data_IF_996221960351
#
_entry.id   IF_996221960351
#
_cell.length_a   1.000
_cell.length_b   1.000
_cell.length_c   1.000
_cell.angle_alpha   90.00
_cell.angle_beta   90.00
_cell.angle_gamma   90.00
#
_symmetry.space_group_name_H-M   'P 1'
#
loop_
_entity.id
_entity.type
_entity.pdbx_description
1 polymer ?
#
# COMPACT_ATOMS: atom_id res chain seq x y z
N UNK A 1 -16.69 1.81 -12.42
CA UNK A 1 -17.86 1.70 -13.57
C UNK A 1 -17.76 0.22 -13.49
N UNK A 2 -18.74 -0.81 -13.92
CA UNK A 2 -19.08 -1.91 -13.95
C UNK A 2 -18.30 -3.01 -13.01
N UNK A 3 -18.25 -3.43 -11.64
CA UNK A 3 -18.04 -4.73 -11.25
C UNK A 3 -18.45 -5.57 -12.35
N UNK A 4 -16.69 -5.95 -12.57
CA UNK A 4 -16.84 -7.67 -13.61
C UNK A 4 -15.62 -7.99 -14.24
N UNK A 5 -15.31 -6.45 -14.74
CA UNK A 5 -13.75 -6.81 -15.88
C UNK A 5 -12.40 -7.88 -15.15
N UNK A 6 -12.64 -8.25 -14.36
CA UNK A 6 -11.77 -9.07 -13.94
C UNK A 6 -10.23 -7.90 -13.62
N UNK A 7 -10.67 -7.06 -13.17
CA UNK A 7 -8.95 -6.22 -12.57
C UNK A 7 -8.65 -6.61 -11.31
N UNK A 8 -9.49 -7.35 -10.16
CA UNK A 8 -9.68 -7.97 -9.13
C UNK A 8 -8.73 -9.31 -8.86
N UNK A 9 -9.24 -9.80 -10.64
CA UNK A 9 -8.49 -10.81 -10.62
C UNK A 9 -7.00 -11.26 -10.85
N UNK A 10 -6.61 -9.81 -12.03
CA UNK A 10 -5.22 -9.78 -12.23
C UNK A 10 -4.71 -9.33 -10.80
N UNK A 11 -5.08 -8.18 -9.91
CA UNK A 11 -4.51 -7.82 -9.30
C UNK A 11 -4.14 -9.36 -8.25
N UNK A 12 -5.03 -10.07 -7.96
CA UNK A 12 -4.80 -11.76 -7.42
C UNK A 12 -3.84 -12.40 -7.59
N UNK A 13 -4.20 -12.58 -9.28
CA UNK A 13 -3.03 -13.47 -9.93
C UNK A 13 -1.38 -12.56 -10.30
N UNK A 14 -1.05 -10.90 -10.26
CA UNK A 14 -0.12 -10.40 -9.90
C UNK A 14 0.48 -10.65 -8.62
N UNK A 15 0.03 -10.17 -7.41
CA UNK A 15 0.43 -10.98 -6.34
C UNK A 15 0.24 -12.08 -6.17
N UNK A 16 -0.06 -12.76 -6.62
CA UNK A 16 0.52 -14.69 -6.46
C UNK A 16 1.70 -15.04 -6.87
N UNK A 17 1.88 -14.37 -8.37
CA UNK A 17 3.09 -14.75 -9.13
C UNK A 17 4.35 -13.62 -8.12
N UNK A 18 4.15 -12.29 -7.46
CA UNK A 18 4.75 -11.52 -7.13
C UNK A 18 5.31 -12.44 -5.55
N UNK A 19 4.31 -13.28 -4.89
CA UNK A 19 4.88 -14.04 -3.63
C UNK A 19 5.50 -15.32 -4.38
N UNK A 20 4.65 -15.81 -5.13
CA UNK A 20 5.56 -17.24 -5.65
C UNK A 20 6.98 -16.81 -5.96
N UNK A 21 7.30 -16.05 -6.76
CA UNK A 21 8.46 -15.74 -6.95
C UNK A 21 9.42 -15.02 -6.61
N UNK A 22 8.88 -14.41 -5.28
CA UNK A 22 9.84 -13.81 -3.73
C UNK A 22 9.99 -12.39 -4.51
N UNK A 23 9.64 -11.56 -5.36
CA UNK A 23 10.01 -10.66 -6.30
C UNK A 23 10.31 -9.49 -5.33
N UNK A 24 9.19 -9.06 -4.21
CA UNK A 24 9.13 -7.73 -3.45
C UNK A 24 9.45 -8.34 -2.01
N UNK A 25 10.15 -8.11 -1.15
CA UNK A 25 10.12 -8.34 0.02
C UNK A 25 8.81 -7.47 1.31
N UNK A 26 7.94 -7.03 0.75
CA UNK A 26 6.44 -6.49 0.79
C UNK A 26 5.49 -6.17 -0.32
N UNK A 27 4.39 -6.65 0.18
CA UNK A 27 3.20 -6.45 -0.55
C UNK A 27 2.41 -5.65 0.05
N UNK A 28 1.32 -4.66 -0.06
CA UNK A 28 0.77 -4.02 0.62
C UNK A 28 -0.47 -3.70 -0.39
N UNK A 29 -1.62 -3.91 0.03
CA UNK A 29 -2.51 -3.94 -0.70
C UNK A 29 -3.69 -2.45 0.50
N UNK A 30 -4.34 -1.55 -0.29
CA UNK A 30 -5.07 -0.58 0.82
C UNK A 30 -6.45 -0.10 -0.29
N UNK A 31 -7.02 0.08 0.11
CA UNK A 31 -8.21 0.59 -0.50
C UNK A 31 -8.55 2.14 -0.19
N UNK A 32 -8.36 3.07 -1.67
CA UNK A 32 -8.32 4.77 -1.58
C UNK A 32 -9.76 4.40 -1.38
N UNK A 33 -10.61 6.01 -0.79
CA UNK A 33 -11.95 6.59 -0.64
C UNK A 33 -11.83 7.76 -1.66
N UNK A 34 -13.07 7.67 -2.71
CA UNK A 34 -13.46 8.82 -3.51
C UNK A 34 -13.11 10.52 -2.63
N UNK A 35 -12.88 10.41 -1.62
CA UNK A 35 -12.42 11.53 -0.69
C UNK A 35 -11.08 10.67 -0.44
N UNK A 36 -9.96 10.70 -0.34
CA UNK A 36 -9.21 10.62 0.56
C UNK A 36 -8.26 11.27 1.32
N UNK A 37 -8.40 10.46 2.38
CA UNK A 37 -7.91 10.49 3.87
C UNK A 37 -6.46 10.03 3.86
N UNK A 38 -5.74 11.14 3.84
CA UNK A 38 -3.91 10.98 4.32
C UNK A 38 -3.40 10.53 5.30
N UNK A 39 -4.19 10.68 6.34
CA UNK A 39 -3.77 10.29 7.47
C UNK A 39 -3.90 8.83 7.64
N UNK A 40 -5.06 8.93 7.03
CA UNK A 40 -5.41 7.46 7.58
C UNK A 40 -4.79 6.42 6.73
N UNK A 41 -4.95 6.69 5.04
CA UNK A 41 -3.77 5.91 4.50
C UNK A 41 -2.57 5.60 4.75
N UNK A 42 -1.23 6.77 5.12
CA UNK A 42 -0.76 6.65 5.92
C UNK A 42 -0.60 5.52 7.36
N UNK A 43 -1.80 5.49 8.11
CA UNK A 43 -1.83 4.71 8.90
C UNK A 43 -1.99 2.90 8.52
N UNK A 44 -2.98 3.22 7.48
CA UNK A 44 -2.64 1.51 6.99
C UNK A 44 -1.72 1.44 6.69
N UNK A 45 -1.01 1.98 6.03
CA UNK A 45 0.96 1.88 5.01
C UNK A 45 1.43 1.36 6.82
N UNK A 46 1.65 2.28 7.71
CA UNK A 46 1.86 1.89 8.67
C UNK A 46 2.25 0.53 9.10
N UNK A 47 0.51 0.24 10.02
CA UNK A 47 0.04 -1.41 9.96
C UNK A 47 0.86 -2.48 9.23
N UNK A 48 0.57 -2.35 7.72
CA UNK A 48 1.04 -3.10 7.37
C UNK A 48 2.91 -3.13 7.02
N UNK A 49 3.33 -1.91 7.18
CA UNK A 49 4.72 -1.81 7.44
C UNK A 49 5.43 -2.40 8.48
N UNK A 50 4.72 -2.24 9.54
CA UNK A 50 4.72 -2.26 10.82
C UNK A 50 5.37 -1.03 11.84
N UNK A 51 5.32 0.16 10.82
CA UNK A 51 5.85 1.30 11.23
C UNK A 51 4.84 2.30 12.49
N UNK A 52 5.68 2.24 13.63
CA UNK A 52 4.54 3.39 14.47
C UNK A 52 4.68 4.77 14.06
N UNK A 53 4.24 5.76 13.99
CA UNK A 53 4.16 6.83 14.02
C UNK A 53 4.78 7.45 14.83
N UNK A 54 4.67 8.64 15.45
CA UNK A 54 5.49 9.64 16.04
C UNK A 54 5.20 10.93 16.07
N UNK A 55 4.53 11.12 14.88
CA UNK A 55 4.65 12.33 14.26
C UNK A 55 3.59 12.57 13.71
N UNK A 56 2.31 13.50 14.19
CA UNK A 56 1.01 13.92 14.34
C UNK A 56 0.46 14.33 12.69
N UNK A 57 1.97 15.13 12.11
CA UNK A 57 1.04 16.00 10.70
C UNK A 57 1.23 14.77 9.77
N UNK A 58 0.68 15.32 8.54
CA UNK A 58 0.41 14.52 7.45
C UNK A 58 2.10 14.22 7.16
N UNK A 59 2.60 15.67 6.69
CA UNK A 59 4.51 16.04 6.50
C UNK A 59 5.09 15.12 7.46
N UNK A 60 5.17 14.94 8.56
CA UNK A 60 5.86 13.95 9.63
C UNK A 60 5.81 13.03 9.25
N UNK A 61 4.47 12.26 8.93
CA UNK A 61 4.37 11.08 8.57
C UNK A 61 4.50 10.43 7.55
N UNK A 62 4.62 11.40 6.09
CA UNK A 62 4.84 11.21 5.14
C UNK A 62 6.51 11.00 4.99
N UNK A 63 7.26 11.51 6.08
CA UNK A 63 9.23 11.64 5.69
C UNK A 63 9.19 10.02 6.63
N UNK A 64 8.23 9.50 8.08
CA UNK A 64 8.87 8.20 8.33
C UNK A 64 8.32 7.13 7.73
N UNK A 65 7.17 7.53 7.14
CA UNK A 65 7.03 6.50 5.61
C UNK A 65 8.12 6.27 4.62
N UNK A 66 8.57 7.43 4.01
CA UNK A 66 9.64 7.80 2.90
C UNK A 66 10.83 6.77 3.47
N UNK A 67 11.14 7.20 4.78
CA UNK A 67 12.56 6.52 5.46
C UNK A 67 12.23 4.46 5.79
N UNK A 68 11.12 4.32 6.12
CA UNK A 68 10.69 3.27 6.43
C UNK A 68 10.67 2.37 4.74
N UNK A 69 10.32 2.85 3.54
CA UNK A 69 10.19 2.24 2.02
C UNK A 69 11.15 2.23 1.91
N UNK A 70 12.43 3.11 2.30
CA UNK A 70 13.35 3.04 1.62
C UNK A 70 14.57 1.63 2.40
N UNK A 71 13.71 1.14 2.96
CA UNK A 71 14.76 -0.03 4.19
C UNK A 71 14.00 -1.38 3.27
N UNK A 72 13.32 -1.30 2.23
CA UNK A 72 12.71 -2.50 1.94
C UNK A 72 13.52 -1.81 0.14
N UNK A 73 14.16 -3.57 -0.42
CA UNK A 73 14.51 -3.57 -1.49
C UNK A 73 13.55 -3.26 -2.82
N UNK A 74 12.77 -4.44 -2.39
CA UNK A 74 11.72 -4.28 -3.43
C UNK A 74 10.22 -4.39 -2.68
N UNK A 75 9.42 -3.16 -3.32
CA UNK A 75 8.09 -3.29 -2.50
C UNK A 75 7.39 -2.99 -3.11
N UNK A 76 5.97 -3.49 -3.02
CA UNK A 76 4.77 -3.53 -3.76
C UNK A 76 3.70 -3.01 -3.14
N UNK A 77 2.96 -1.51 -4.00
CA UNK A 77 1.70 -0.50 -3.41
C UNK A 77 0.70 -1.25 -4.58
N UNK A 78 -0.73 -1.89 -3.95
CA UNK A 78 -1.33 -2.05 -4.73
C UNK A 78 -2.78 -0.85 -4.21
N UNK A 79 -3.28 -0.07 -4.99
CA UNK A 79 -4.23 0.71 -4.52
C UNK A 79 -5.42 0.10 -5.28
N UNK A 80 -6.20 -0.34 -4.19
CA UNK A 80 -7.71 -0.28 -4.43
C UNK A 80 -9.08 0.40 -4.74
N UNK A 81 -9.34 0.45 -5.78
CA UNK A 81 -10.37 1.51 -5.87
C UNK A 81 -9.95 3.08 -6.08
N UNK A 82 -9.50 3.31 -6.72
CA UNK A 82 -9.10 4.74 -7.19
C UNK A 82 -10.27 5.36 -8.25
N UNK A 83 -11.24 6.12 -7.48
CA UNK A 83 -12.64 6.82 -8.10
C UNK A 83 -11.87 7.80 -9.14
#
# INVERSE_FOLDING_TARGET
GMGGLGKTMLVKEISRIVMEKKLFDQVVTLTVSQTPDLKRIQGQLGDKLGLKFDQETEEGRALQLQRRLKMEKMILIVLDDVW
#
